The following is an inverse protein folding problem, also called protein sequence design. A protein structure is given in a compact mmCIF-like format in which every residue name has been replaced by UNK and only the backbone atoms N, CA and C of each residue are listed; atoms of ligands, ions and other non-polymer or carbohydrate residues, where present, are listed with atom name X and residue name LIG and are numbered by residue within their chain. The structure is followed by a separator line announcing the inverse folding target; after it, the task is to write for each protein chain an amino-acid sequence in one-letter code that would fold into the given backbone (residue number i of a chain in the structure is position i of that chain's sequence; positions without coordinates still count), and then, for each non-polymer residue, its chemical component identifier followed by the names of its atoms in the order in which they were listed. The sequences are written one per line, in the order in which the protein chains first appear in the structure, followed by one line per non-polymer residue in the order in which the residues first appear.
data_IF_665998883572
#
_entry.id   IF_665998883572
#
_cell.length_a   1.000
_cell.length_b   1.000
_cell.length_c   1.000
_cell.angle_alpha   90.00
_cell.angle_beta   90.00
_cell.angle_gamma   90.00
#
_symmetry.space_group_name_H-M   'P 1'
#
loop_
_entity.id
_entity.type
_entity.pdbx_description
1 polymer ?
#
# COMPACT_ATOMS: atom_id res chain seq x y z
N UNK A 1 35.34 -81.50 4.44
CA UNK A 1 33.65 -81.11 4.59
C UNK A 1 33.64 -79.59 4.48
N UNK A 2 33.36 -78.85 3.47
CA UNK A 2 33.22 -77.63 3.34
C UNK A 2 31.69 -77.18 4.07
N UNK A 3 31.70 -75.97 4.23
CA UNK A 3 30.37 -75.02 4.56
C UNK A 3 30.64 -73.93 4.43
N UNK A 4 29.45 -73.17 3.56
CA UNK A 4 28.94 -72.70 2.98
C UNK A 4 27.89 -71.36 3.34
N UNK A 5 28.02 -70.19 3.93
CA UNK A 5 27.59 -68.68 4.09
C UNK A 5 26.05 -68.78 4.64
N UNK A 6 26.41 -67.76 5.47
CA UNK A 6 26.13 -66.51 5.19
C UNK A 6 26.69 -65.13 5.73
N UNK A 7 27.02 -64.30 4.68
CA UNK A 7 27.42 -63.15 5.03
C UNK A 7 25.88 -62.05 5.13
N UNK A 8 24.99 -61.49 6.47
CA UNK A 8 24.52 -60.78 6.48
C UNK A 8 24.91 -59.27 5.92
N UNK A 9 23.68 -58.99 4.85
CA UNK A 9 23.66 -57.48 4.17
C UNK A 9 22.11 -56.89 5.00
N UNK A 10 22.81 -55.94 5.94
CA UNK A 10 21.75 -54.57 6.29
C UNK A 10 22.53 -53.91 7.20
N UNK A 11 22.15 -52.26 6.46
CA UNK A 11 21.55 -51.64 6.28
C UNK A 11 22.09 -50.69 4.90
N UNK A 12 21.09 -50.22 4.42
CA UNK A 12 21.53 -49.36 3.21
C UNK A 12 20.44 -48.13 3.74
N UNK A 13 21.40 -47.05 4.51
CA UNK A 13 20.96 -46.01 4.66
C UNK A 13 19.96 -45.47 3.10
N UNK A 14 18.41 -45.31 2.62
CA UNK A 14 17.88 -44.94 2.13
C UNK A 14 18.07 -43.68 2.22
N UNK A 15 18.27 -43.27 1.05
CA UNK A 15 18.28 -41.21 0.53
C UNK A 15 17.06 -41.01 1.27
N UNK A 16 17.24 -40.06 2.55
CA UNK A 16 15.71 -39.17 2.67
C UNK A 16 15.41 -38.30 1.12
N UNK A 17 14.23 -38.39 0.75
CA UNK A 17 13.86 -37.91 -0.18
C UNK A 17 13.82 -36.62 0.08
N UNK A 18 14.59 -35.87 -0.30
CA UNK A 18 14.45 -34.38 -0.97
C UNK A 18 13.36 -34.33 -1.30
N UNK A 19 11.88 -33.79 -0.60
CA UNK A 19 10.94 -33.02 -1.61
C UNK A 19 11.55 -32.03 -2.59
N UNK A 20 11.61 -32.56 -4.11
CA UNK A 20 12.11 -31.60 -4.88
C UNK A 20 10.86 -30.49 -5.01
N UNK A 21 10.96 -29.66 -4.34
CA UNK A 21 10.12 -28.57 -4.34
C UNK A 21 10.14 -27.60 -5.47
N UNK A 22 9.23 -27.81 -6.29
CA UNK A 22 8.68 -27.58 -7.33
C UNK A 22 8.83 -26.34 -7.23
N UNK A 23 9.63 -25.77 -7.75
CA UNK A 23 9.66 -24.01 -7.98
C UNK A 23 9.06 -22.68 -8.29
N UNK A 24 7.65 -23.65 -8.89
CA UNK A 24 6.39 -22.99 -9.67
C UNK A 24 5.00 -23.20 -8.24
N UNK A 25 5.27 -24.23 -7.89
CA UNK A 25 4.47 -24.48 -6.45
C UNK A 25 4.90 -23.46 -5.76
N UNK A 26 5.98 -23.25 -5.46
CA UNK A 26 6.71 -22.19 -4.23
C UNK A 26 6.70 -20.68 -4.26
N UNK A 27 6.70 -20.70 -5.45
CA UNK A 27 6.17 -18.71 -6.44
C UNK A 27 4.69 -18.90 -5.72
N UNK A 28 3.95 -19.62 -6.76
CA UNK A 28 2.32 -19.39 -6.31
C UNK A 28 2.02 -19.53 -5.37
N UNK A 29 2.65 -20.22 -4.13
CA UNK A 29 2.34 -20.03 -2.78
C UNK A 29 3.03 -18.89 -2.10
N UNK A 30 4.20 -18.50 -1.96
CA UNK A 30 4.42 -17.08 -2.27
C UNK A 30 3.57 -15.71 -2.53
N UNK A 31 3.11 -15.75 -3.56
CA UNK A 31 2.49 -14.61 -3.96
C UNK A 31 1.27 -14.95 -3.11
N UNK A 32 0.48 -16.34 -3.07
CA UNK A 32 -0.97 -16.13 -2.45
C UNK A 32 -0.73 -15.44 -1.01
N UNK A 33 0.74 -16.52 -0.10
CA UNK A 33 0.82 -15.35 1.07
C UNK A 33 0.86 -14.41 1.51
N UNK A 34 1.68 -13.72 0.53
CA UNK A 34 1.57 -11.94 0.23
C UNK A 34 0.27 -11.22 -0.16
N UNK A 35 -0.56 -12.15 -1.11
CA UNK A 35 -1.70 -11.02 -1.25
C UNK A 35 -2.76 -11.67 0.11
N UNK A 36 -2.92 -13.14 0.82
CA UNK A 36 -3.41 -12.73 2.09
C UNK A 36 -2.88 -12.01 3.29
N UNK A 37 -1.55 -11.82 3.43
CA UNK A 37 -1.08 -10.52 4.28
C UNK A 37 -1.71 -9.73 4.14
N UNK A 38 -1.65 -9.20 2.39
CA UNK A 38 -1.88 -7.78 2.37
C UNK A 38 -3.46 -7.66 2.30
N UNK A 39 -4.30 -8.82 2.71
CA UNK A 39 -5.81 -8.49 2.83
C UNK A 39 -5.83 -8.34 4.73
N UNK A 40 -5.55 -8.85 5.04
CA UNK A 40 -4.83 -9.10 6.74
C UNK A 40 -4.60 -7.45 7.35
N UNK A 41 -3.49 -6.29 6.36
CA UNK A 41 -3.03 -5.65 7.05
C UNK A 41 -3.89 -4.53 6.75
N UNK A 42 -4.62 -4.31 5.72
CA UNK A 42 -5.80 -3.94 5.20
C UNK A 42 -7.21 -3.80 6.24
N UNK A 43 -7.23 -4.98 6.17
CA UNK A 43 -9.10 -5.63 6.89
C UNK A 43 -8.23 -4.84 8.94
N UNK A 44 -6.78 -5.08 9.42
CA UNK A 44 -6.66 -4.28 10.96
C UNK A 44 -6.14 -2.92 10.91
N UNK A 45 -5.98 -2.40 9.61
CA UNK A 45 -5.70 -0.60 9.57
C UNK A 45 -6.95 -0.54 10.00
N UNK A 46 -8.23 -0.90 8.98
CA UNK A 46 -9.13 -0.40 9.07
C UNK A 46 -10.15 -0.65 9.89
N UNK A 47 -9.84 -1.43 10.90
CA UNK A 47 -10.27 -1.96 12.50
C UNK A 47 -9.83 -1.17 13.61
N UNK A 48 -8.84 -0.47 13.19
CA UNK A 48 -8.03 -0.03 14.34
C UNK A 48 -8.25 1.78 14.44
N UNK A 49 -9.03 2.16 13.07
CA UNK A 49 -9.34 3.97 13.08
C UNK A 49 -10.65 4.23 13.67
N UNK A 50 -11.62 3.18 14.05
CA UNK A 50 -12.76 3.06 14.25
C UNK A 50 -13.17 3.33 15.90
N UNK A 51 -12.12 2.88 16.70
CA UNK A 51 -12.12 2.44 18.17
C UNK A 51 -12.01 3.75 18.89
N UNK A 52 -11.91 5.17 18.31
CA UNK A 52 -11.69 6.08 19.51
C UNK A 52 -12.49 7.41 18.37
N UNK A 53 -13.47 7.03 18.82
CA UNK A 53 -14.30 8.72 18.61
C UNK A 53 -15.12 9.17 19.75
N UNK A 54 -14.82 10.03 20.45
CA UNK A 54 -15.41 10.68 21.25
C UNK A 54 -15.01 12.17 21.41
N UNK A 55 -16.01 13.51 20.13
CA UNK A 55 -15.76 14.38 20.88
C UNK A 55 -15.69 15.81 19.59
N UNK A 56 -17.21 15.99 19.24
CA UNK A 56 -17.36 17.12 17.94
C UNK A 56 -17.44 18.70 19.24
N UNK A 57 -16.29 19.62 18.16
CA UNK A 57 -16.45 20.93 18.04
C UNK A 57 -16.12 21.23 16.78
N UNK A 58 -17.23 22.48 16.03
CA UNK A 58 -16.23 22.65 14.47
C UNK A 58 -15.28 23.89 14.80
N UNK A 59 -14.05 23.81 14.55
CA UNK A 59 -12.90 24.15 14.24
C UNK A 59 -12.90 25.23 12.97
N UNK A 60 -12.62 26.35 12.98
CA UNK A 60 -12.62 27.00 11.47
C UNK A 60 -11.29 26.69 11.01
N UNK A 61 -11.13 25.52 10.20
CA UNK A 61 -10.32 25.37 9.61
C UNK A 61 -10.27 26.21 8.04
N UNK A 62 -8.81 26.08 7.41
CA UNK A 62 -9.07 26.49 6.19
C UNK A 62 -10.50 26.13 5.21
N UNK A 63 -10.75 26.99 4.63
CA UNK A 63 -12.27 26.28 3.91
C UNK A 63 -11.63 25.19 2.72
N UNK A 64 -11.95 23.85 2.77
CA UNK A 64 -11.75 23.08 2.49
C UNK A 64 -12.84 23.04 1.58
N UNK A 65 -12.47 23.57 0.03
CA UNK A 65 -13.51 23.05 -1.20
C UNK A 65 -13.80 21.83 -1.59
N UNK A 66 -14.90 21.67 -1.37
CA UNK A 66 -15.64 20.40 -1.98
C UNK A 66 -15.31 19.87 -3.39
N UNK A 67 -14.49 18.81 -3.60
CA UNK A 67 -14.73 18.16 -5.00
C UNK A 67 -15.42 18.04 -5.69
N UNK A 68 -15.72 18.51 -6.31
CA UNK A 68 -16.97 18.47 -8.35
C UNK A 68 -16.21 17.56 -9.28
N UNK A 69 -14.69 16.74 -9.03
CA UNK A 69 -14.49 15.82 -10.08
C UNK A 69 -14.44 14.50 -9.10
N UNK A 70 -14.94 13.71 -10.24
CA UNK A 70 -15.07 11.91 -9.73
C UNK A 70 -13.97 11.19 -8.70
N UNK A 71 -14.58 10.66 -7.68
CA UNK A 71 -13.37 10.05 -6.91
C UNK A 71 -12.73 8.95 -8.10
N UNK A 72 -11.79 9.03 -8.32
CA UNK A 72 -11.06 8.18 -9.75
C UNK A 72 -9.53 8.06 -9.57
N UNK A 73 -8.93 7.43 -9.48
CA UNK A 73 -7.51 6.76 -9.56
C UNK A 73 -7.01 7.17 -11.35
N UNK A 74 -6.49 7.81 -12.08
CA UNK A 74 -5.71 7.87 -13.21
C UNK A 74 -4.87 6.38 -13.58
N UNK A 75 -4.64 6.53 -15.16
CA UNK A 75 -4.44 5.17 -15.40
C UNK A 75 -2.79 5.42 -15.00
N UNK A 76 -2.02 6.30 -14.90
CA UNK A 76 -0.54 6.63 -15.05
C UNK A 76 -0.21 7.84 -13.85
N UNK A 77 1.06 7.86 -13.32
CA UNK A 77 1.37 9.24 -12.29
C UNK A 77 3.00 9.37 -12.17
N UNK A 78 3.11 10.30 -12.92
CA UNK A 78 4.60 10.24 -13.45
C UNK A 78 5.14 8.93 -14.66
N UNK A 79 6.12 8.18 -13.91
CA UNK A 79 6.86 6.94 -14.39
C UNK A 79 5.65 6.35 -14.19
N UNK A 80 5.31 5.98 -13.64
CA UNK A 80 4.61 5.38 -12.78
C UNK A 80 2.81 4.66 -13.35
N UNK A 81 2.92 3.45 -13.50
CA UNK A 81 1.42 3.10 -14.42
C UNK A 81 0.67 1.98 -13.74
N UNK A 82 -0.60 1.91 -13.72
CA UNK A 82 -1.20 0.92 -13.01
C UNK A 82 -1.99 0.05 -13.72
N UNK A 83 -2.28 -1.75 -14.22
CA UNK A 83 -2.79 -2.33 -14.95
C UNK A 83 -4.18 -1.60 -15.45
N UNK A 84 -4.43 -1.06 -16.76
CA UNK A 84 -5.95 -1.48 -17.02
C UNK A 84 -6.96 -2.54 -16.70
N UNK A 85 -6.48 -3.27 -16.62
CA UNK A 85 -7.38 -4.63 -16.30
C UNK A 85 -7.38 -4.80 -14.94
N UNK A 86 -7.24 -4.18 -14.15
CA UNK A 86 -7.36 -4.27 -12.22
C UNK A 86 -8.58 -3.19 -12.18
N UNK A 87 -9.43 -3.32 -11.96
CA UNK A 87 -11.07 -2.98 -11.52
C UNK A 87 -10.33 -2.42 -10.06
N UNK A 88 -10.24 -0.73 -9.81
CA UNK A 88 -10.60 -0.48 -8.46
C UNK A 88 -11.90 -0.43 -8.07
N UNK A 89 -12.63 -0.65 -6.96
CA UNK A 89 -13.05 -0.83 -6.33
C UNK A 89 -13.76 0.50 -5.25
N UNK A 90 -14.71 1.69 -5.36
CA UNK A 90 -14.62 2.86 -3.45
C UNK A 90 -15.11 1.57 -2.99
N UNK A 91 -14.94 2.05 -1.64
CA UNK A 91 -15.20 1.67 -0.27
C UNK A 91 -15.57 2.72 0.42
N UNK A 92 -17.24 2.55 0.86
CA UNK A 92 -17.56 3.72 1.94
C UNK A 92 -17.80 3.40 3.15
N UNK A 93 -17.10 3.66 4.57
CA UNK A 93 -17.59 4.13 5.63
C UNK A 93 -17.51 5.05 6.33
N UNK A 94 -18.53 5.14 7.15
CA UNK A 94 -18.81 6.15 8.17
C UNK A 94 -18.81 7.49 7.08
N UNK A 95 -19.54 7.83 6.22
CA UNK A 95 -19.41 8.84 5.08
C UNK A 95 -18.54 9.49 4.39
N UNK A 96 -16.48 8.56 4.48
CA UNK A 96 -15.83 8.49 3.93
C UNK A 96 -15.71 7.52 2.70
N UNK A 97 -15.15 7.83 1.53
CA UNK A 97 -15.41 6.90 0.49
C UNK A 97 -13.72 7.05 0.30
N UNK A 98 -13.14 5.93 0.13
CA UNK A 98 -11.48 5.29 -0.49
C UNK A 98 -11.48 4.53 -1.19
N UNK A 99 -10.62 4.97 -2.45
CA UNK A 99 -10.30 4.54 -3.50
C UNK A 99 -8.69 4.02 -3.37
N UNK A 100 -8.51 2.50 -4.07
CA UNK A 100 -6.92 2.17 -4.24
C UNK A 100 -6.56 1.93 -5.14
N UNK A 101 -5.43 1.86 -5.46
CA UNK A 101 -4.76 0.99 -6.71
C UNK A 101 -3.24 0.77 -6.28
N UNK A 102 -2.46 0.25 -6.75
CA UNK A 102 -1.19 -0.28 -7.16
C UNK A 102 -0.75 -0.16 -8.44
N UNK A 103 0.36 0.89 -8.37
CA UNK A 103 1.17 1.12 -9.40
C UNK A 103 2.49 0.31 -9.62
N UNK A 104 2.81 0.33 -10.99
CA UNK A 104 4.19 -0.64 -11.34
C UNK A 104 5.31 0.50 -11.92
N UNK A 105 6.25 0.73 -11.88
CA UNK A 105 7.48 1.16 -12.08
C UNK A 105 8.28 0.22 -12.65
N UNK A 106 8.91 -0.01 -14.09
CA UNK A 106 9.91 -0.66 -14.54
C UNK A 106 8.90 -2.26 -14.33
N UNK A 107 8.03 -2.66 -14.36
CA UNK A 107 7.55 -3.47 -14.78
C UNK A 107 7.40 -4.27 -12.68
N UNK A 108 7.53 -3.89 -11.95
CA UNK A 108 7.52 -4.17 -10.55
C UNK A 108 6.86 -3.12 -9.72
N UNK A 109 5.62 -3.45 -9.00
CA UNK A 109 4.99 -3.25 -7.90
C UNK A 109 5.92 -2.18 -7.14
N UNK A 110 5.68 -0.67 -7.43
CA UNK A 110 6.59 0.27 -6.87
C UNK A 110 5.93 1.26 -5.49
N UNK A 111 3.71 1.42 -6.14
CA UNK A 111 3.35 2.18 -5.44
C UNK A 111 2.09 1.72 -4.99
N UNK A 112 1.77 2.06 -3.94
CA UNK A 112 0.13 1.98 -3.79
C UNK A 112 -0.36 3.40 -3.45
N UNK A 113 -1.29 3.88 -3.98
CA UNK A 113 -1.83 5.18 -3.72
C UNK A 113 -3.49 4.76 -3.51
N UNK A 114 -3.84 5.48 -2.42
CA UNK A 114 -4.98 5.54 -1.44
C UNK A 114 -5.65 6.83 -1.96
N UNK A 115 -6.88 7.31 -2.59
CA UNK A 115 -7.16 8.32 -2.12
C UNK A 115 -8.31 8.34 -1.42
N UNK A 116 -8.57 9.19 -0.56
CA UNK A 116 -9.93 9.42 0.60
C UNK A 116 -10.78 10.64 0.62
N UNK A 117 -12.04 10.46 0.40
CA UNK A 117 -12.73 12.03 0.24
C UNK A 117 -14.00 11.49 1.21
N UNK A 118 -14.56 12.42 2.15
CA UNK A 118 -14.12 13.93 2.15
C UNK A 118 -12.56 13.46 2.93
N UNK A 119 -11.54 14.61 3.46
CA UNK A 119 -10.85 14.74 3.93
C UNK A 119 -10.14 16.12 3.80
N UNK A 120 -10.04 16.62 5.50
CA UNK A 120 -10.12 18.26 5.53
C UNK A 120 -9.04 18.56 6.35
N UNK A 121 -8.55 18.03 7.00
CA UNK A 121 -7.23 17.83 8.09
C UNK A 121 -6.07 16.59 7.50
N UNK A 122 -5.12 16.90 6.37
CA UNK A 122 -4.07 16.02 6.24
C UNK A 122 -3.09 15.40 7.36
N UNK A 123 -3.06 16.40 7.97
CA UNK A 123 -2.40 16.07 9.29
C UNK A 123 -3.32 14.90 10.18
N UNK A 124 -4.09 14.94 10.76
CA UNK A 124 -5.49 14.03 11.37
C UNK A 124 -5.06 12.55 10.24
N UNK A 125 -5.23 12.92 9.09
CA UNK A 125 -5.49 11.70 8.75
C UNK A 125 -3.94 11.33 8.36
N UNK A 126 -2.92 11.64 8.39
CA UNK A 126 -1.90 11.22 8.66
C UNK A 126 -1.57 10.34 9.91
N UNK A 127 -1.80 10.93 11.31
CA UNK A 127 -2.02 10.24 12.18
C UNK A 127 -2.69 8.70 12.31
N UNK A 128 -4.19 9.17 11.37
CA UNK A 128 -5.49 8.44 11.64
C UNK A 128 -4.85 6.95 10.90
N UNK A 129 -3.97 7.36 9.55
CA UNK A 129 -3.00 6.43 8.71
C UNK A 129 -1.68 5.71 9.98
N UNK A 130 -1.66 6.00 10.52
CA UNK A 130 -0.44 5.35 11.97
C UNK A 130 0.79 5.93 11.67
N UNK A 131 1.00 7.16 10.61
CA UNK A 131 2.30 7.72 10.42
C UNK A 131 3.15 8.07 11.22
N UNK A 132 4.19 7.82 11.46
CA UNK A 132 5.39 8.07 12.07
C UNK A 132 6.31 8.81 11.66
N UNK A 133 6.86 9.87 12.07
CA UNK A 133 7.93 10.97 11.48
C UNK A 133 7.65 11.94 10.38
N UNK A 134 6.18 12.35 11.04
CA UNK A 134 5.54 13.23 9.87
C UNK A 134 6.22 14.75 9.58
N UNK A 135 6.90 14.78 8.47
CA UNK A 135 6.91 16.21 7.51
C UNK A 135 6.76 16.49 6.78
N UNK A 136 6.95 17.96 6.55
CA UNK A 136 6.25 18.58 5.47
C UNK A 136 7.36 18.31 4.44
N UNK A 137 7.56 17.73 3.22
CA UNK A 137 7.67 17.66 2.03
C UNK A 137 7.49 18.65 0.90
N UNK A 138 8.51 19.20 0.64
CA UNK A 138 7.97 20.36 -0.62
C UNK A 138 7.85 19.56 -2.46
N UNK A 139 6.93 19.64 -3.08
CA UNK A 139 6.36 18.79 -4.34
C UNK A 139 7.89 19.31 -5.38
N UNK A 140 8.15 18.58 -5.86
CA UNK A 140 9.30 18.98 -6.70
C UNK A 140 8.35 19.76 -8.07
N UNK A 141 8.69 21.36 -8.34
CA UNK A 141 8.09 22.13 -9.52
C UNK A 141 6.76 22.96 -9.39
N UNK A 142 6.20 22.59 -8.30
CA UNK A 142 4.90 23.20 -7.46
C UNK A 142 4.78 24.06 -6.40
N UNK A 143 3.66 24.56 -6.31
CA UNK A 143 3.67 25.26 -4.70
C UNK A 143 3.07 24.20 -3.97
N UNK A 144 2.78 23.23 -4.49
CA UNK A 144 2.23 22.42 -3.18
C UNK A 144 2.97 21.65 -2.25
N UNK A 145 2.85 21.49 -0.93
CA UNK A 145 3.41 20.70 0.23
C UNK A 145 2.77 19.63 0.29
N UNK A 146 3.34 18.25 0.24
CA UNK A 146 2.68 16.94 1.49
C UNK A 146 3.35 17.06 2.64
N UNK A 147 2.75 15.97 3.29
CA UNK A 147 2.95 15.37 4.80
C UNK A 147 3.74 14.50 4.24
N UNK A 148 4.87 13.67 4.65
CA UNK A 148 5.04 12.68 4.15
C UNK A 148 5.85 12.03 5.47
N UNK A 149 5.65 10.55 6.09
CA UNK A 149 5.94 10.21 7.28
C UNK A 149 6.34 8.62 6.77
N UNK A 150 6.07 8.04 7.49
CA UNK A 150 6.50 5.94 7.92
C UNK A 150 5.37 5.46 8.35
N UNK A 151 4.89 4.72 7.98
CA UNK A 151 3.55 3.40 8.59
C UNK A 151 4.76 3.10 9.53
N UNK A 152 3.79 3.12 10.69
CA UNK A 152 3.95 1.89 11.54
C UNK A 152 4.48 0.29 11.50
N UNK A 153 3.01 0.36 10.88
CA UNK A 153 2.28 -1.19 10.31
C UNK A 153 4.12 -1.78 9.76
N UNK A 154 4.22 -1.24 8.72
CA UNK A 154 4.82 -1.93 7.81
C UNK A 154 6.21 -1.07 7.26
N UNK A 155 6.80 -0.05 8.15
CA UNK A 155 7.50 0.78 8.15
C UNK A 155 7.34 1.53 6.86
N UNK A 156 6.81 0.97 5.89
CA UNK A 156 6.66 2.00 4.33
C UNK A 156 6.84 3.41 4.38
N UNK A 157 7.47 3.91 3.70
CA UNK A 157 7.78 5.48 3.34
C UNK A 157 6.40 5.58 2.68
N UNK A 158 5.71 6.80 3.33
CA UNK A 158 4.46 7.35 2.35
C UNK A 158 4.35 9.20 2.55
N UNK A 159 3.85 9.48 1.38
CA UNK A 159 3.37 10.77 1.16
C UNK A 159 1.95 11.11 0.83
N UNK A 160 1.63 12.06 1.68
CA UNK A 160 0.18 12.66 1.39
C UNK A 160 -0.17 13.99 0.64
N UNK A 161 -0.67 14.17 0.13
CA UNK A 161 -1.01 15.58 -0.48
C UNK A 161 -2.78 15.50 -0.68
N UNK A 162 -3.03 16.85 0.18
CA UNK A 162 -4.41 17.38 -0.18
C UNK A 162 -4.68 18.73 -1.40
N UNK A 163 -5.85 17.99 -1.54
CA UNK A 163 -6.52 18.76 -3.31
C UNK A 163 -8.12 18.64 -3.11
N UNK A 164 -8.44 19.86 -2.66
CA UNK A 164 -9.98 20.32 -2.01
C UNK A 164 -10.07 19.42 -1.12
N UNK A 165 -11.34 18.60 -0.72
CA UNK A 165 -11.62 17.43 0.36
C UNK A 165 -11.43 15.93 0.07
N UNK A 166 -9.91 16.03 -0.79
CA UNK A 166 -9.34 14.51 -1.44
C UNK A 166 -8.12 14.42 -0.72
N UNK A 167 -7.84 13.34 0.27
CA UNK A 167 -6.47 13.19 0.12
C UNK A 167 -6.32 12.23 -0.79
N UNK A 168 -4.33 12.24 -1.17
CA UNK A 168 -4.34 11.28 -1.94
C UNK A 168 -2.96 10.84 -1.05
N UNK A 169 -2.79 9.37 -0.48
CA UNK A 169 -1.35 8.71 -0.49
C UNK A 169 -0.91 8.01 -1.04
N UNK A 170 0.12 8.45 -1.59
CA UNK A 170 1.04 7.20 -1.93
C UNK A 170 1.91 6.32 -0.98
N UNK A 171 2.37 5.41 -0.99
CA UNK A 171 2.86 4.25 0.01
C UNK A 171 4.33 3.88 -0.86
N UNK A 172 4.94 3.78 -1.07
CA UNK A 172 6.16 3.09 -1.66
C UNK A 172 6.13 1.48 -1.02
N UNK A 173 6.40 0.79 -1.93
CA UNK A 173 6.60 -0.40 -1.79
C UNK A 173 8.20 -1.15 -1.84
N UNK A 174 8.55 -0.32 -2.40
CA UNK A 174 10.09 -0.55 -2.22
C UNK A 174 10.79 0.67 -1.53
N UNK A 175 11.90 1.55 -1.92
CA UNK A 175 12.99 2.39 -1.84
C UNK A 175 12.57 3.69 -2.36
N UNK A 176 11.30 3.81 -2.67
CA UNK A 176 10.69 4.88 -3.29
C UNK A 176 11.02 6.44 -2.14
N UNK A 177 12.07 7.61 -2.24
CA UNK A 177 12.16 8.43 -1.42
C UNK A 177 11.32 9.57 -1.51
N UNK A 178 11.10 10.14 -0.13
CA UNK A 178 9.80 10.88 -0.23
C UNK A 178 9.79 12.11 -1.04
N UNK A 179 10.62 12.95 -1.79
CA UNK A 179 10.06 13.48 -3.01
C UNK A 179 9.54 13.10 -4.02
N UNK A 180 9.89 11.80 -4.24
CA UNK A 180 9.63 11.28 -5.45
C UNK A 180 7.61 10.59 -5.20
N UNK A 181 7.68 10.01 -3.66
CA UNK A 181 6.34 9.78 -3.52
C UNK A 181 5.06 11.33 -3.28
N UNK A 182 5.99 11.84 -2.64
CA UNK A 182 5.08 13.29 -3.40
C UNK A 182 4.77 14.05 -4.30
N UNK A 183 5.72 13.92 -5.48
CA UNK A 183 5.53 13.91 -6.44
C UNK A 183 4.48 12.82 -7.12
N UNK A 184 4.37 11.58 -6.74
CA UNK A 184 3.32 10.44 -7.58
C UNK A 184 2.04 10.83 -7.01
N UNK A 185 1.89 11.64 -5.44
CA UNK A 185 0.82 11.88 -4.74
C UNK A 185 0.13 13.03 -5.47
N UNK A 186 1.02 14.44 -5.65
CA UNK A 186 0.65 15.29 -6.71
C UNK A 186 0.39 15.01 -7.83
N UNK A 187 0.78 14.06 -8.55
CA UNK A 187 0.43 13.74 -9.74
C UNK A 187 -0.82 13.23 -9.51
N UNK A 188 -1.21 12.45 -9.12
CA UNK A 188 -2.52 11.49 -9.12
C UNK A 188 -3.53 12.49 -8.50
N UNK A 189 -3.17 13.64 -7.88
CA UNK A 189 -4.62 14.25 -7.34
C UNK A 189 -4.58 15.48 -8.52
N UNK A 190 -3.87 15.90 -9.27
CA UNK A 190 -3.58 16.90 -10.48
C UNK A 190 -4.21 15.99 -11.38
N UNK A 191 -4.03 14.52 -11.87
CA UNK A 191 -5.12 13.87 -13.34
C UNK A 191 -5.89 13.87 -12.66
N UNK A 192 -6.57 13.01 -11.48
CA UNK A 192 -7.74 12.87 -10.88
C UNK A 192 -8.92 13.97 -10.85
N UNK A 193 -8.63 15.29 -11.19
CA UNK A 193 -8.88 16.88 -11.04
C UNK A 193 -9.34 17.36 -12.58
N UNK A 194 -9.20 16.43 -13.55
CA UNK A 194 -8.85 16.61 -14.87
C UNK A 194 -10.41 16.30 -15.36
#
# INVERSE_FOLDING_TARGET
MAYRVPRRRATRRGPARAADENPRHTKLLLTILASVILIVIVAFILSWIFSNDDSSVPDNGPTVHAATWPLQLPQSAGSYTRDPNTATKPTTKDGTTTLSATYAKDNQDAVIVLMSRPTTDLKKFMNDAAMNSVTIQPVTGTSIKAMCGTSLDNNNTSCAVLKDDTAVLAVGLLDQSRPELAGVANSVAEQAAQ
#
